data_IF_108875594688
#
_entry.id   IF_108875594688
#
_cell.length_a   1.000
_cell.length_b   1.000
_cell.length_c   1.000
_cell.angle_alpha   90.00
_cell.angle_beta   90.00
_cell.angle_gamma   90.00
#
_symmetry.space_group_name_H-M   'P 1'
#
loop_
_entity.id
_entity.type
_entity.pdbx_description
1 polymer ?
#
# COMPACT_ATOMS: atom_id res chain seq x y z
N UNK A 1 -24.00 14.38 -4.95
CA UNK A 1 -22.90 14.86 -4.31
C UNK A 1 -21.78 13.63 -4.22
N UNK A 2 -20.75 13.80 -5.83
CA UNK A 2 -19.89 13.57 -6.49
C UNK A 2 -18.78 12.81 -5.63
N UNK A 3 -18.44 11.51 -5.51
CA UNK A 3 -17.30 10.39 -5.05
C UNK A 3 -16.08 11.06 -5.84
N UNK A 4 -15.54 11.72 -4.63
CA UNK A 4 -14.10 12.42 -4.95
C UNK A 4 -13.11 11.50 -5.50
N UNK A 5 -13.57 9.96 -5.32
CA UNK A 5 -12.29 8.70 -6.17
C UNK A 5 -12.54 8.39 -6.91
N UNK A 6 -13.07 8.66 -8.06
CA UNK A 6 -13.17 8.60 -9.41
C UNK A 6 -12.44 9.29 -10.65
N UNK A 7 -11.10 8.98 -9.83
CA UNK A 7 -9.83 9.03 -11.24
C UNK A 7 -9.93 8.17 -12.09
N UNK A 8 -10.50 8.56 -13.32
CA UNK A 8 -10.17 7.65 -14.73
C UNK A 8 -8.48 7.71 -14.76
N UNK A 9 -8.17 6.12 -14.41
CA UNK A 9 -6.76 5.79 -14.75
C UNK A 9 -6.66 5.47 -15.99
N UNK A 10 -5.88 5.43 -17.20
CA UNK A 10 -5.48 5.26 -18.26
C UNK A 10 -5.56 3.21 -18.63
N UNK A 11 -6.57 3.54 -19.36
CA UNK A 11 -6.28 1.79 -19.61
C UNK A 11 -5.27 1.38 -20.69
N UNK A 12 -4.63 0.64 -20.09
CA UNK A 12 -3.47 0.15 -21.13
C UNK A 12 -3.77 -1.12 -21.39
N UNK A 13 -3.65 -1.39 -22.73
CA UNK A 13 -4.19 -2.68 -23.22
C UNK A 13 -3.47 -4.14 -23.57
N UNK A 14 -1.75 -3.50 -22.72
CA UNK A 14 -0.86 -4.65 -22.73
C UNK A 14 -0.92 -5.00 -21.10
N UNK A 15 -0.65 -6.57 -21.13
CA UNK A 15 -0.22 -7.17 -19.71
C UNK A 15 1.11 -7.30 -19.54
N UNK A 16 1.78 -5.93 -19.08
CA UNK A 16 3.06 -6.33 -18.42
C UNK A 16 3.37 -7.65 -17.80
N UNK A 17 4.61 -8.33 -18.18
CA UNK A 17 4.79 -9.27 -16.72
C UNK A 17 4.51 -8.76 -15.73
N UNK A 18 3.75 -9.92 -15.24
CA UNK A 18 3.68 -9.26 -13.52
C UNK A 18 4.07 -8.52 -12.60
N UNK A 19 4.26 -8.04 -11.82
CA UNK A 19 5.24 -7.31 -11.09
C UNK A 19 5.25 -8.04 -9.45
N UNK A 20 4.09 -8.78 -8.75
CA UNK A 20 4.39 -9.54 -8.00
C UNK A 20 3.94 -10.99 -8.56
N UNK A 21 4.53 -12.07 -8.23
CA UNK A 21 4.24 -13.28 -8.64
C UNK A 21 3.24 -13.98 -7.67
N UNK A 22 2.79 -15.01 -8.18
CA UNK A 22 1.70 -15.14 -7.85
C UNK A 22 1.75 -16.02 -5.90
N UNK A 23 2.74 -16.38 -5.78
CA UNK A 23 3.24 -17.02 -4.40
C UNK A 23 3.96 -15.73 -3.30
N UNK A 24 3.91 -14.40 -3.68
CA UNK A 24 4.23 -13.17 -2.89
C UNK A 24 3.62 -12.88 -2.23
N UNK A 25 3.36 -12.30 -1.27
CA UNK A 25 2.84 -11.85 -0.36
C UNK A 25 1.47 -10.58 -0.73
N UNK A 26 0.08 -10.72 -0.78
CA UNK A 26 -0.45 -9.67 -1.17
C UNK A 26 -0.31 -8.60 -0.79
N UNK A 27 -0.65 -7.67 -2.07
CA UNK A 27 -0.01 -6.11 -1.51
C UNK A 27 -0.42 -5.52 -0.18
N UNK A 28 -1.83 -5.93 0.53
CA UNK A 28 -1.95 -5.37 1.87
C UNK A 28 -2.49 -6.67 2.68
N UNK A 29 -2.45 -6.42 3.59
CA UNK A 29 -3.45 -7.48 4.58
C UNK A 29 -4.69 -6.43 5.87
N UNK A 30 -5.56 -7.47 5.73
CA UNK A 30 -6.69 -6.80 6.54
C UNK A 30 -6.76 -7.58 7.78
N UNK A 31 -6.77 -6.95 9.39
CA UNK A 31 -6.60 -7.23 10.19
C UNK A 31 -8.21 -7.17 11.23
N UNK A 32 -8.58 -8.05 12.01
CA UNK A 32 -9.86 -7.92 12.19
C UNK A 32 -10.75 -7.52 11.61
N UNK A 33 -11.21 -8.20 10.23
CA UNK A 33 -12.06 -7.65 9.11
C UNK A 33 -13.77 -7.64 9.47
N UNK A 34 -13.71 -8.28 10.55
CA UNK A 34 -15.54 -8.56 11.04
C UNK A 34 -15.58 -7.29 12.25
N UNK A 35 -14.79 -6.01 12.58
CA UNK A 35 -14.60 -5.36 13.74
C UNK A 35 -15.94 -4.25 13.37
N UNK A 36 -16.46 -4.13 14.53
CA UNK A 36 -17.70 -2.94 14.78
C UNK A 36 -17.58 -1.44 14.83
N UNK A 37 -16.17 -1.56 15.16
CA UNK A 37 -15.95 -0.59 15.65
C UNK A 37 -16.04 0.76 14.22
N UNK A 38 -16.41 1.63 14.45
CA UNK A 38 -16.77 2.86 13.25
C UNK A 38 -15.67 3.56 12.66
N UNK A 39 -14.38 3.14 13.91
CA UNK A 39 -12.76 4.10 12.93
C UNK A 39 -12.39 2.45 12.59
N UNK A 40 -11.71 3.15 11.12
CA UNK A 40 -10.46 2.22 10.25
C UNK A 40 -9.36 2.92 10.46
N UNK A 41 -8.90 2.00 10.65
CA UNK A 41 -7.17 2.02 11.01
C UNK A 41 -6.57 1.48 9.30
N UNK A 42 -5.89 2.64 9.23
CA UNK A 42 -4.67 2.42 7.49
C UNK A 42 -3.29 2.28 8.30
N UNK A 43 -2.51 1.80 7.76
CA UNK A 43 -1.16 1.80 8.16
C UNK A 43 -0.71 1.57 6.64
N UNK A 44 -0.08 2.97 6.15
CA UNK A 44 0.81 3.10 4.77
C UNK A 44 2.36 2.28 4.41
N UNK A 45 3.00 2.32 5.88
CA UNK A 45 4.03 1.98 5.33
C UNK A 45 4.43 0.88 6.66
N UNK A 46 3.50 -0.23 6.57
CA UNK A 46 3.90 -1.15 8.02
C UNK A 46 4.44 -1.69 7.20
N UNK A 47 4.51 -2.62 5.94
CA UNK A 47 5.21 -3.51 5.00
C UNK A 47 6.57 -2.96 4.95
N UNK A 48 7.47 -4.29 4.86
CA UNK A 48 8.88 -4.40 4.50
C UNK A 48 8.94 -5.20 3.20
N UNK A 49 8.12 -5.62 2.65
CA UNK A 49 8.50 -6.51 1.69
C UNK A 49 8.84 -5.67 0.12
N UNK A 50 9.96 -6.53 -0.59
CA UNK A 50 10.26 -6.15 -1.87
C UNK A 50 9.79 -7.08 -2.81
N UNK A 51 8.91 -6.38 -4.05
CA UNK A 51 8.80 -7.82 -5.04
C UNK A 51 10.09 -8.45 -5.26
N UNK A 52 9.78 -9.93 -5.26
CA UNK A 52 11.38 -10.71 -6.28
C UNK A 52 11.48 -10.18 -7.80
N UNK A 53 10.93 -9.54 -8.15
CA UNK A 53 11.42 -9.14 -9.72
C UNK A 53 12.53 -8.02 -9.44
N UNK A 54 12.38 -6.83 -8.19
CA UNK A 54 12.78 -5.43 -8.45
C UNK A 54 14.06 -6.06 -7.39
N UNK A 55 14.46 -7.47 -6.68
CA UNK A 55 15.16 -7.70 -6.04
C UNK A 55 15.01 -6.44 -5.09
N UNK A 56 16.13 -5.70 -4.06
CA UNK A 56 16.30 -5.29 -3.04
C UNK A 56 15.98 -3.37 -3.11
N UNK A 57 15.83 -3.50 -4.55
CA UNK A 57 16.56 -2.13 -5.14
C UNK A 57 17.70 -1.35 -5.12
N UNK A 58 18.25 -2.50 -4.81
CA UNK A 58 19.82 -2.02 -5.10
C UNK A 58 20.37 -1.86 -3.47
N UNK A 59 19.11 -1.70 -2.38
CA UNK A 59 19.65 -1.42 -1.27
C UNK A 59 20.33 -3.26 -0.45
N UNK A 60 21.35 -2.49 0.77
CA UNK A 60 21.97 -3.02 1.78
C UNK A 60 20.87 -3.94 2.15
N UNK A 61 20.90 -5.26 3.04
CA UNK A 61 20.05 -5.36 4.01
C UNK A 61 19.84 -4.78 5.58
N UNK A 62 20.89 -3.78 5.51
CA UNK A 62 20.71 -3.01 6.34
C UNK A 62 19.98 -1.50 6.00
N UNK A 63 19.89 -1.23 5.25
CA UNK A 63 19.08 -0.42 4.76
C UNK A 63 17.04 -0.80 4.59
N UNK A 64 17.39 -1.89 4.10
CA UNK A 64 15.95 -2.27 3.76
C UNK A 64 15.43 -2.48 5.55
N UNK A 65 16.33 -3.08 6.47
CA UNK A 65 15.21 -2.85 7.80
C UNK A 65 15.49 -1.60 8.36
N UNK A 66 16.23 0.03 7.76
CA UNK A 66 15.97 1.20 7.80
C UNK A 66 14.60 1.51 8.24
N UNK A 67 14.38 2.27 8.88
CA UNK A 67 12.91 3.39 8.81
C UNK A 67 12.86 3.87 7.68
N UNK A 68 13.59 4.34 7.20
CA UNK A 68 13.81 5.04 5.31
C UNK A 68 13.37 4.27 4.76
N UNK A 69 13.09 2.79 4.62
CA UNK A 69 12.18 1.16 3.87
C UNK A 69 10.38 1.45 4.95
N UNK A 70 10.39 1.59 6.22
CA UNK A 70 9.11 1.06 6.66
C UNK A 70 8.98 1.94 7.84
N UNK A 71 7.72 1.58 8.54
CA UNK A 71 8.14 2.69 9.94
C UNK A 71 8.11 1.32 10.68
N UNK A 72 9.33 0.95 11.14
CA UNK A 72 9.10 0.26 12.61
C UNK A 72 8.17 0.21 13.36
N UNK A 73 7.65 -1.08 13.98
CA UNK A 73 6.46 -1.46 14.69
C UNK A 73 5.34 -1.06 14.71
N UNK A 74 5.14 0.06 13.69
CA UNK A 74 3.43 0.53 13.19
C UNK A 74 2.69 -0.86 12.86
N UNK A 75 3.25 -1.62 11.69
CA UNK A 75 2.17 -2.82 11.94
C UNK A 75 1.97 -3.35 13.38
N UNK A 76 2.52 -3.85 14.35
CA UNK A 76 2.07 -4.01 15.47
C UNK A 76 1.19 -3.09 16.35
N UNK A 77 1.72 -1.76 16.31
CA UNK A 77 1.24 -0.91 17.13
C UNK A 77 -0.56 -1.00 16.36
N UNK A 78 -0.78 -1.13 15.18
CA UNK A 78 -1.81 -0.86 14.55
C UNK A 78 -3.04 -2.02 14.72
N UNK A 79 -1.87 -3.02 14.91
CA UNK A 79 -2.83 -4.75 15.20
C UNK A 79 -3.64 -4.48 16.38
N UNK A 80 -2.49 -3.71 17.54
CA UNK A 80 -3.08 -3.87 18.94
C UNK A 80 -4.22 -2.96 18.73
N UNK A 81 -3.95 -1.97 18.43
CA UNK A 81 -5.07 -0.41 18.63
C UNK A 81 -6.51 -1.20 17.87
N UNK A 82 -6.33 -2.32 16.74
CA UNK A 82 -7.26 -2.43 15.97
C UNK A 82 -7.96 -3.67 16.84
N UNK A 83 -7.05 -4.51 17.63
CA UNK A 83 -7.81 -5.06 18.71
C UNK A 83 -8.72 -4.85 19.83
N UNK A 84 -7.69 -3.80 20.07
CA UNK A 84 -8.47 -2.90 21.51
C UNK A 84 -9.59 -2.25 21.22
N UNK A 85 -9.79 -1.83 20.01
CA UNK A 85 -10.89 -0.80 19.72
C UNK A 85 -12.01 -1.51 18.60
N UNK A 86 -12.25 -3.19 18.58
CA UNK A 86 -12.80 -4.06 17.40
C UNK A 86 -12.81 -2.99 16.48
N UNK A 87 -11.50 -2.78 16.01
CA UNK A 87 -11.31 -2.11 14.65
C UNK A 87 -10.97 -2.61 13.56
N UNK A 88 -11.30 -2.46 11.78
CA UNK A 88 -10.67 -2.82 11.38
C UNK A 88 -9.20 -2.42 10.82
N UNK A 89 -8.37 -3.10 10.61
CA UNK A 89 -7.61 -2.39 10.07
C UNK A 89 -6.71 -3.02 8.86
N UNK A 90 -5.84 -1.97 7.75
CA UNK A 90 -5.86 -2.66 6.73
C UNK A 90 -4.29 -2.16 6.41
N UNK A 91 -3.06 -2.86 6.72
CA UNK A 91 -1.88 -2.92 6.20
C UNK A 91 -1.54 -2.39 4.80
N UNK A 92 -0.67 -2.05 4.45
CA UNK A 92 0.13 -2.28 3.15
C UNK A 92 1.72 -3.73 3.79
N UNK A 93 1.98 -4.07 2.54
CA UNK A 93 2.72 -5.45 2.78
C UNK A 93 4.34 -4.99 2.41
N UNK A 94 4.37 -3.89 1.43
CA UNK A 94 5.62 -3.72 0.50
C UNK A 94 6.01 -2.46 1.26
N UNK A 95 7.33 -2.20 1.08
CA UNK A 95 8.12 -1.07 1.64
C UNK A 95 7.90 0.45 0.73
N UNK A 96 7.86 1.28 1.61
CA UNK A 96 7.27 2.03 1.16
C UNK A 96 8.39 3.14 0.00
N UNK A 97 9.30 2.08 -0.06
CA UNK A 97 10.63 2.39 -1.27
C UNK A 97 10.05 2.27 -2.79
N UNK A 98 9.35 0.75 -2.20
CA UNK A 98 9.04 0.43 -3.93
C UNK A 98 8.04 1.16 -4.54
N UNK A 99 6.58 1.51 -3.94
CA UNK A 99 5.84 2.88 -3.95
C UNK A 99 5.58 3.18 -2.48
N UNK A 100 5.71 4.45 -2.25
CA UNK A 100 4.45 4.80 -1.18
C UNK A 100 3.01 4.98 -1.03
N UNK A 101 2.86 4.48 -0.33
CA UNK A 101 0.94 4.47 -0.65
C UNK A 101 0.33 5.66 -0.10
N UNK A 102 1.00 6.54 1.01
CA UNK A 102 0.60 7.99 1.24
C UNK A 102 1.25 9.09 0.00
N UNK A 103 1.28 8.58 -0.66
CA UNK A 103 1.81 9.69 -1.84
C UNK A 103 1.19 9.41 -2.90
N UNK A 104 0.40 10.61 -3.93
CA UNK A 104 0.00 10.53 -4.59
C UNK A 104 1.03 9.91 -6.16
N UNK A 105 0.39 8.65 -6.67
CA UNK A 105 0.86 8.90 -7.89
C UNK A 105 1.05 9.44 -8.69
N UNK A 106 2.52 9.21 -9.60
CA UNK A 106 3.18 10.28 -10.38
C UNK A 106 3.78 11.86 -10.09
N UNK A 107 3.27 11.99 -8.69
CA UNK A 107 3.92 12.73 -7.70
C UNK A 107 5.62 12.69 -8.24
N UNK A 108 6.43 13.82 -7.85
CA UNK A 108 8.08 13.15 -7.46
C UNK A 108 8.36 12.64 -6.17
N UNK A 109 7.05 12.01 -5.84
CA UNK A 109 7.67 11.76 -4.18
C UNK A 109 7.03 10.56 -3.64
N UNK A 110 5.82 9.75 -5.01
CA UNK A 110 5.58 8.42 -4.49
C UNK A 110 6.58 7.44 -4.75
N UNK A 111 7.87 7.57 -5.92
CA UNK A 111 8.84 6.59 -6.07
C UNK A 111 10.23 7.49 -6.01
N UNK A 112 10.46 7.37 -4.75
CA UNK A 112 11.90 8.11 -4.45
C UNK A 112 13.11 7.35 -4.57
N UNK A 113 13.99 8.08 -5.46
CA UNK A 113 15.05 7.78 -5.80
C UNK A 113 16.23 7.85 -4.49
N UNK A 114 16.05 8.98 -3.66
CA UNK A 114 16.56 9.28 -2.42
C UNK A 114 15.52 9.11 -1.31
N UNK A 115 15.36 8.05 -0.57
CA UNK A 115 14.95 8.98 1.00
C UNK A 115 15.54 9.37 2.29
N UNK A 116 15.33 10.53 2.56
CA UNK A 116 16.33 10.95 3.93
C UNK A 116 17.83 10.89 3.07
N UNK A 117 18.63 10.04 3.81
CA UNK A 117 20.24 10.11 3.36
C UNK A 117 20.13 8.61 2.15
N UNK A 118 18.80 8.01 2.16
CA UNK A 118 19.28 6.93 1.93
C UNK A 118 19.11 6.43 -0.03
N UNK A 119 19.98 6.53 -0.71
CA UNK A 119 19.70 6.32 -1.89
C UNK A 119 18.94 4.80 -2.37
N UNK A 120 18.53 4.95 -2.95
CA UNK A 120 17.84 3.82 -4.08
C UNK A 120 17.72 3.40 -5.42
N UNK A 121 18.94 2.40 -5.51
CA UNK A 121 19.59 2.16 -7.00
C UNK A 121 18.21 1.99 -8.10
N UNK A 122 17.27 1.17 -7.55
CA UNK A 122 16.77 0.78 -8.68
C UNK A 122 15.39 1.52 -8.99
N UNK A 123 15.36 2.83 -7.97
CA UNK A 123 14.38 3.79 -8.32
C UNK A 123 14.74 5.00 -9.82
N UNK A 124 16.30 5.04 -9.51
CA UNK A 124 16.82 5.48 -10.45
C UNK A 124 16.35 5.44 -12.01
N UNK A 125 15.92 6.26 -12.95
CA UNK A 125 15.86 6.31 -14.28
C UNK A 125 14.21 5.48 -15.03
N UNK A 126 13.54 5.11 -13.52
CA UNK A 126 12.43 4.33 -14.01
C UNK A 126 11.08 4.61 -15.16
N UNK A 127 11.14 3.62 -16.18
CA UNK A 127 10.42 3.85 -17.07
C UNK A 127 8.74 3.98 -16.31
N UNK A 128 7.88 4.56 -16.74
CA UNK A 128 6.46 5.20 -16.80
C UNK A 128 5.68 3.14 -16.88
N UNK A 129 6.36 2.52 -17.83
CA UNK A 129 5.34 1.52 -17.79
C UNK A 129 6.49 0.58 -16.11
N UNK A 130 7.52 0.69 -15.40
CA UNK A 130 7.55 0.32 -14.10
C UNK A 130 7.19 1.24 -13.06
N UNK A 131 7.07 2.10 -13.29
CA UNK A 131 6.01 2.99 -12.15
C UNK A 131 4.75 2.96 -11.90
N UNK A 132 3.72 2.55 -13.59
CA UNK A 132 2.59 2.07 -13.66
C UNK A 132 2.56 0.55 -12.89
N UNK A 133 2.77 -0.37 -13.06
CA UNK A 133 3.10 -1.88 -12.51
C UNK A 133 2.72 -1.68 -11.13
N UNK A 134 3.90 -0.63 -10.37
CA UNK A 134 3.74 -0.44 -8.46
C UNK A 134 2.02 -0.14 -8.37
N UNK A 135 1.71 0.68 -9.40
CA UNK A 135 0.51 1.36 -8.74
C UNK A 135 -0.83 0.97 -9.07
N UNK A 136 -0.57 0.17 -10.35
CA UNK A 136 -1.38 -1.26 -10.79
C UNK A 136 -1.33 -2.48 -9.68
N UNK A 137 -0.27 -2.68 -9.27
CA UNK A 137 -0.48 -4.24 -8.65
C UNK A 137 -0.13 -4.10 -6.75
N UNK A 138 0.16 -2.44 -6.19
CA UNK A 138 0.44 -2.78 -5.09
C UNK A 138 -0.25 -1.41 -4.33
N UNK A 139 -0.11 -0.09 -5.47
CA UNK A 139 -0.80 1.11 -4.72
C UNK A 139 -2.58 0.96 -4.97
N UNK A 140 -3.04 0.24 -6.07
CA UNK A 140 -4.35 0.78 -6.06
C UNK A 140 -5.17 -0.37 -5.37
N UNK A 141 -4.49 -1.63 -5.24
CA UNK A 141 -5.56 -2.80 -4.53
C UNK A 141 -5.59 -2.29 -2.89
N UNK A 142 -4.52 -1.90 -2.67
CA UNK A 142 -4.50 -1.19 -1.21
C UNK A 142 -5.32 -0.47 -0.98
N UNK A 143 -5.61 1.25 -1.91
CA UNK A 143 -6.41 2.13 -1.83
C UNK A 143 -7.88 1.68 -1.99
N UNK A 144 -8.08 0.54 -3.27
CA UNK A 144 -9.18 -0.39 -3.40
C UNK A 144 -10.03 -0.60 -2.41
N UNK A 145 -9.05 -1.13 -1.60
CA UNK A 145 -9.57 -2.40 0.36
C UNK A 145 -10.02 -0.99 0.85
N UNK A 146 -9.35 -0.14 1.23
CA UNK A 146 -9.81 0.96 1.63
C UNK A 146 -11.31 1.87 1.87
N UNK A 147 -11.18 2.33 0.60
CA UNK A 147 -12.54 2.30 0.05
C UNK A 147 -13.49 1.49 0.15
N UNK A 148 -13.43 0.82 -0.14
CA UNK A 148 -14.50 -0.75 0.07
C UNK A 148 -14.79 -0.62 1.33
N UNK A 149 -14.06 -0.71 2.11
CA UNK A 149 -14.37 -0.69 3.63
C UNK A 149 -15.21 0.45 3.91
N UNK A 150 -14.70 2.05 3.42
CA UNK A 150 -15.56 3.62 4.24
C UNK A 150 -16.81 3.21 3.47
N UNK A 151 -17.17 2.74 2.16
CA UNK A 151 -18.37 2.34 1.94
C UNK A 151 -19.44 1.51 2.03
N UNK A 152 -18.64 0.36 2.77
CA UNK A 152 -19.46 -0.42 3.81
C UNK A 152 -19.92 0.27 4.95
N UNK A 153 -18.88 1.12 5.43
CA UNK A 153 -18.98 1.79 6.27
C UNK A 153 -20.34 3.42 6.32
N UNK A 154 -20.30 3.59 5.19
CA UNK A 154 -21.44 4.67 4.79
C UNK A 154 -22.95 4.03 5.01
N UNK A 155 -22.95 2.64 4.67
CA UNK A 155 -24.44 1.80 4.24
C UNK A 155 -25.49 2.42 5.59
N UNK A 156 -26.11 2.51 5.81
CA UNK A 156 -27.46 2.77 7.21
C UNK A 156 -27.58 1.06 7.27
N UNK A 157 -27.43 0.54 8.41
CA UNK A 157 -28.00 -0.83 8.85
C UNK A 157 -29.23 -1.40 7.67
N UNK A 158 -29.51 -2.16 7.43
CA UNK A 158 -30.21 -2.74 7.02
C UNK A 158 -31.56 -2.84 7.80
N UNK A 159 -32.72 -1.99 7.35
CA UNK A 159 -33.90 -2.19 8.61
C UNK A 159 -34.43 -3.21 8.95
N UNK A 160 -34.41 -4.21 9.76
CA UNK A 160 -34.78 -5.73 9.88
C UNK A 160 -36.25 -4.94 9.87
N UNK A 161 -36.79 -6.01 9.37
CA UNK A 161 -38.51 -5.60 9.00
C UNK A 161 -39.04 -5.83 10.29
#
# INVERSE_FOLDING_TARGET
>A
MTTLYQRSWPQMNETPDSLLATDEPPPFTVDNENGTSPLLIVADHAGKHFPRRLGQLGLSNAECEHHAAWDIGVGVVCCLIGKALNAVVVRQNYSRLVIDCNRTPGSGTSILDLSELTRVPGNIGLSERHKLARVREIFRPYHDRIATELDRRRKPPARQP
#
